data_IF_222961463124
#
_entry.id   IF_222961463124
#
_cell.length_a   1.000
_cell.length_b   1.000
_cell.length_c   1.000
_cell.angle_alpha   90.00
_cell.angle_beta   90.00
_cell.angle_gamma   90.00
#
_symmetry.space_group_name_H-M   'P 1'
#
loop_
_entity.id
_entity.type
_entity.pdbx_description
1 polymer ?
#
# COMPACT_ATOMS: atom_id res chain seq x y z
N UNK A 1 12.30 -34.42 -42.04
CA UNK A 1 12.78 -33.36 -41.33
C UNK A 1 11.15 -33.30 -39.97
N UNK A 2 11.59 -33.17 -38.85
CA UNK A 2 11.11 -33.19 -37.68
C UNK A 2 10.93 -31.23 -37.45
N UNK A 3 10.03 -30.85 -38.03
CA UNK A 3 9.83 -29.47 -37.11
C UNK A 3 9.24 -29.46 -35.47
N UNK A 4 9.98 -29.34 -34.97
CA UNK A 4 9.89 -28.74 -33.62
C UNK A 4 9.26 -27.39 -33.76
N UNK A 5 7.98 -27.34 -33.28
CA UNK A 5 7.44 -25.87 -33.15
C UNK A 5 8.11 -25.63 -31.64
N UNK A 6 8.87 -24.43 -31.14
CA UNK A 6 8.86 -23.80 -30.30
C UNK A 6 7.87 -23.05 -29.85
N UNK A 7 6.55 -23.69 -28.86
CA UNK A 7 5.93 -22.43 -28.19
C UNK A 7 6.57 -21.83 -27.20
N UNK A 8 6.79 -20.70 -27.54
CA UNK A 8 7.40 -19.56 -26.29
C UNK A 8 5.94 -19.46 -26.15
N UNK A 9 5.67 -19.91 -24.86
CA UNK A 9 5.00 -19.17 -23.71
C UNK A 9 4.96 -17.84 -23.80
N UNK A 10 4.81 -16.76 -23.97
CA UNK A 10 4.37 -16.01 -23.07
C UNK A 10 3.82 -16.08 -22.34
N UNK A 11 3.99 -15.83 -21.36
CA UNK A 11 3.51 -15.58 -19.67
C UNK A 11 3.20 -14.22 -19.81
N UNK A 12 2.21 -13.94 -20.18
CA UNK A 12 1.40 -12.61 -20.44
C UNK A 12 1.86 -12.51 -18.69
N UNK A 13 2.74 -11.98 -18.20
CA UNK A 13 2.33 -11.39 -16.89
C UNK A 13 1.22 -10.22 -17.05
N UNK A 14 0.09 -10.62 -16.33
CA UNK A 14 -0.88 -9.72 -16.41
C UNK A 14 0.04 -8.62 -15.12
N UNK A 15 0.24 -7.55 -15.44
CA UNK A 15 0.98 -6.33 -14.73
C UNK A 15 0.23 -6.18 -13.56
N UNK A 16 0.28 -6.73 -12.45
CA UNK A 16 -0.95 -6.69 -11.20
C UNK A 16 -0.65 -4.89 -10.89
N UNK A 17 -1.14 -3.90 -11.70
CA UNK A 17 -1.68 -2.60 -11.62
C UNK A 17 -3.14 -2.35 -11.05
N UNK A 18 -2.38 -1.52 -9.74
CA UNK A 18 -3.52 -0.83 -9.17
C UNK A 18 -4.23 0.62 -9.60
N UNK A 19 -4.61 0.88 -9.70
CA UNK A 19 -5.63 2.50 -9.84
C UNK A 19 -6.05 2.86 -8.49
N UNK A 20 -4.91 3.56 -7.57
CA UNK A 20 -5.70 4.47 -6.52
C UNK A 20 -6.00 5.84 -6.87
N UNK A 21 -7.64 6.14 -6.69
CA UNK A 21 -7.71 7.67 -7.08
C UNK A 21 -8.04 8.39 -6.00
N UNK A 22 -7.45 9.36 -5.89
CA UNK A 22 -7.26 10.39 -5.06
C UNK A 22 -7.49 11.73 -5.70
N UNK A 23 -7.89 12.88 -4.35
CA UNK A 23 -8.74 14.22 -5.18
C UNK A 23 -7.88 14.78 -5.91
N UNK A 24 -6.75 14.66 -6.45
CA UNK A 24 -5.86 15.50 -7.30
C UNK A 24 -5.65 14.83 -8.65
N UNK A 25 -5.89 13.35 -8.76
CA UNK A 25 -6.21 12.64 -9.86
C UNK A 25 -5.55 10.77 -9.70
N UNK A 26 -5.13 10.00 -9.93
CA UNK A 26 -5.01 8.71 -10.06
C UNK A 26 -3.39 8.57 -10.34
N UNK A 27 -3.09 7.27 -9.47
CA UNK A 27 -2.08 6.92 -8.98
C UNK A 27 -2.14 5.93 -9.02
N UNK A 28 -0.81 5.11 -10.46
CA UNK A 28 -0.59 3.89 -10.28
C UNK A 28 0.24 3.40 -9.89
N UNK A 29 -0.22 1.69 -9.36
CA UNK A 29 0.66 1.17 -8.10
C UNK A 29 1.20 -0.23 -9.32
N UNK A 30 2.28 -0.64 -9.31
CA UNK A 30 2.45 -1.90 -9.44
C UNK A 30 2.83 -2.39 -8.32
N UNK A 31 2.30 -4.02 -8.31
CA UNK A 31 2.40 -4.88 -7.41
C UNK A 31 3.30 -6.03 -7.80
N UNK A 32 4.38 -6.34 -6.75
CA UNK A 32 5.37 -7.48 -6.54
C UNK A 32 4.82 -8.81 -6.58
N UNK A 33 4.10 -9.37 -6.86
CA UNK A 33 3.59 -11.01 -6.52
C UNK A 33 4.35 -11.75 -6.41
N UNK A 34 5.70 -11.54 -7.18
CA UNK A 34 6.80 -12.83 -7.30
C UNK A 34 7.57 -12.70 -5.37
N UNK A 35 7.51 -11.07 -5.13
CA UNK A 35 8.36 -11.15 -3.64
C UNK A 35 8.06 -10.91 -2.52
N UNK A 36 6.40 -11.03 -2.87
CA UNK A 36 5.40 -10.81 -1.62
C UNK A 36 4.17 -10.73 -2.18
N UNK A 37 4.00 -12.62 -2.09
CA UNK A 37 2.54 -12.86 -3.01
C UNK A 37 1.44 -13.14 -1.77
N UNK A 38 1.34 -12.53 -0.82
CA UNK A 38 0.60 -12.70 0.38
C UNK A 38 0.06 -11.25 0.58
N UNK A 39 1.16 -10.47 0.72
CA UNK A 39 1.14 -9.19 0.89
C UNK A 39 -0.22 -8.70 -0.15
N UNK A 40 0.52 -9.17 -1.78
CA UNK A 40 -0.64 -8.43 -2.78
C UNK A 40 -1.62 -9.39 -2.68
N UNK A 41 -1.81 -10.52 -2.84
CA UNK A 41 -3.13 -11.30 -2.67
C UNK A 41 -3.94 -10.29 -1.63
N UNK A 42 -3.68 -10.14 -0.23
CA UNK A 42 -4.58 -9.03 0.69
C UNK A 42 -5.19 -8.33 0.11
N UNK A 43 -4.02 -7.33 -0.66
CA UNK A 43 -3.96 -6.02 -0.92
C UNK A 43 -5.33 -5.66 -1.91
N UNK A 44 -5.38 -6.72 -2.98
CA UNK A 44 -6.17 -7.06 -3.96
C UNK A 44 -7.56 -6.90 -3.36
N UNK A 45 -7.47 -8.66 -2.69
CA UNK A 45 -8.68 -8.87 -2.33
C UNK A 45 -9.33 -7.68 -1.23
N UNK A 46 -9.05 -7.40 -0.54
CA UNK A 46 -9.46 -6.13 0.14
C UNK A 46 -9.84 -4.98 -1.17
N UNK A 47 -9.31 -4.33 -2.16
CA UNK A 47 -9.37 -3.38 -2.68
C UNK A 47 -10.72 -4.07 -3.59
N UNK A 48 -10.68 -5.27 -4.47
CA UNK A 48 -11.64 -6.03 -4.92
C UNK A 48 -13.05 -5.66 -3.73
N UNK A 49 -13.20 -5.74 -2.51
CA UNK A 49 -14.08 -5.15 -1.49
C UNK A 49 -14.68 -4.31 -1.74
N UNK A 50 -14.17 -2.78 -1.97
CA UNK A 50 -14.08 -1.55 -1.91
C UNK A 50 -13.67 -1.15 -0.02
N UNK A 51 -13.00 -2.14 0.51
CA UNK A 51 -12.55 -1.90 1.55
C UNK A 51 -11.66 -0.50 1.67
N UNK A 52 -10.78 -0.23 0.93
CA UNK A 52 -9.68 0.71 1.32
C UNK A 52 -10.34 2.25 0.57
N UNK A 53 -12.21 2.19 -0.24
CA UNK A 53 -12.54 3.43 -0.67
C UNK A 53 -12.89 4.17 0.45
N UNK A 54 -12.55 5.19 1.01
CA UNK A 54 -12.61 5.95 2.04
C UNK A 54 -12.12 6.26 3.18
N UNK A 55 -10.42 5.12 3.11
CA UNK A 55 -9.94 5.43 3.95
C UNK A 55 -8.80 6.07 3.96
N UNK A 56 -8.46 6.88 5.17
CA UNK A 56 -7.94 8.07 5.29
C UNK A 56 -6.23 7.82 5.47
N UNK A 57 -5.44 8.94 4.84
CA UNK A 57 -4.30 8.98 5.25
C UNK A 57 -3.95 9.36 6.67
N UNK A 58 -3.85 9.04 7.87
CA UNK A 58 -3.93 8.88 8.79
C UNK A 58 -2.46 9.38 9.61
N UNK A 59 -1.69 9.12 8.95
CA UNK A 59 0.05 9.20 9.69
C UNK A 59 0.94 9.82 8.29
N UNK A 60 1.42 11.25 8.21
CA UNK A 60 2.07 11.64 7.45
C UNK A 60 2.67 11.95 7.76
N UNK A 61 4.05 11.89 7.36
CA UNK A 61 5.67 12.24 7.76
C UNK A 61 6.32 13.17 6.53
N UNK A 62 6.55 14.61 6.57
CA UNK A 62 7.00 15.17 5.42
C UNK A 62 8.54 14.27 5.27
N UNK A 63 9.26 14.14 4.11
CA UNK A 63 10.36 13.80 3.83
C UNK A 63 11.05 12.32 4.10
N UNK A 64 9.45 11.48 4.56
CA UNK A 64 9.60 10.27 4.87
C UNK A 64 8.22 9.05 3.99
N UNK A 65 7.06 9.06 4.52
CA UNK A 65 6.24 8.48 4.32
C UNK A 65 4.99 9.17 4.51
N UNK A 66 3.83 8.29 3.33
CA UNK A 66 2.01 8.45 3.56
C UNK A 66 1.98 7.22 4.15
N UNK A 67 1.42 7.22 5.16
CA UNK A 67 0.49 5.95 5.87
C UNK A 67 -0.76 5.69 5.40
N UNK A 68 -1.56 4.87 5.44
CA UNK A 68 -3.13 5.10 5.29
C UNK A 68 -3.25 3.03 5.17
N UNK A 69 -4.33 2.32 5.12
CA UNK A 69 -4.83 1.12 4.53
C UNK A 69 -5.80 0.40 6.00
N UNK A 70 -5.50 1.61 7.70
CA UNK A 70 -6.86 1.06 8.64
C UNK A 70 -8.25 1.06 7.52
N UNK A 71 -8.49 -0.21 7.43
CA UNK A 71 -10.05 -0.26 6.77
C UNK A 71 -10.92 -0.25 7.81
N UNK A 72 -10.62 -0.21 9.40
CA UNK A 72 -11.37 -0.55 10.39
C UNK A 72 -11.45 0.67 11.10
N UNK A 73 -10.73 1.81 11.40
CA UNK A 73 -10.86 2.86 12.40
C UNK A 73 -10.77 4.26 11.27
N UNK A 74 -9.36 3.77 10.27
CA UNK A 74 -9.57 4.73 9.19
C UNK A 74 -10.32 5.53 7.81
N UNK A 75 -11.44 4.00 7.59
CA UNK A 75 -12.50 4.56 6.74
C UNK A 75 -13.54 5.49 6.69
N UNK A 76 -13.33 6.47 6.50
CA UNK A 76 -14.12 7.40 6.76
C UNK A 76 -15.61 7.19 6.18
N UNK A 77 -16.25 5.94 5.24
CA UNK A 77 -17.20 5.60 4.93
C UNK A 77 -17.62 4.30 5.82
N UNK A 78 -17.42 3.93 6.99
CA UNK A 78 -17.11 3.13 7.90
C UNK A 78 -18.04 4.37 9.23
N UNK A 79 -19.40 3.18 9.40
CA UNK A 79 -19.75 3.59 10.91
C UNK A 79 -18.83 3.48 11.88
N UNK A 80 -18.24 2.84 12.01
CA UNK A 80 -17.14 1.94 12.81
C UNK A 80 -15.69 3.41 12.60
N UNK A 81 -15.73 4.21 11.70
CA UNK A 81 -14.71 5.30 12.15
C UNK A 81 -14.49 6.30 13.16
N UNK A 82 -13.06 6.12 13.18
CA UNK A 82 -12.81 7.26 14.09
C UNK A 82 -11.36 7.69 14.01
N UNK A 83 -11.21 8.73 13.83
CA UNK A 83 -9.59 9.06 13.51
C UNK A 83 -8.94 8.99 14.63
N UNK A 84 -9.13 9.42 15.81
CA UNK A 84 -8.16 9.17 17.20
C UNK A 84 -7.48 7.91 17.06
N UNK A 85 -8.15 6.61 16.78
CA UNK A 85 -7.99 5.47 16.83
C UNK A 85 -7.13 4.63 15.14
N UNK A 86 -7.26 6.13 14.80
CA UNK A 86 -7.04 5.48 12.98
C UNK A 86 -5.61 5.44 13.41
N UNK A 87 -4.97 3.80 12.30
CA UNK A 87 -3.33 3.51 12.41
C UNK A 87 -3.72 2.16 13.40
N UNK A 88 -4.71 2.00 14.45
CA UNK A 88 -4.70 0.60 15.44
C UNK A 88 -5.57 -0.15 14.94
N UNK A 89 -6.56 -0.24 13.73
CA UNK A 89 -7.07 -1.47 13.29
C UNK A 89 -6.51 -2.35 12.13
N UNK A 90 -7.51 -3.18 11.33
CA UNK A 90 -6.98 -3.93 10.48
C UNK A 90 -8.36 -4.27 9.87
N UNK A 91 -7.89 -5.26 8.86
CA UNK A 91 -9.37 -6.01 8.47
C UNK A 91 -9.40 -7.57 9.21
N UNK A 92 -10.51 -7.69 9.18
CA UNK A 92 -10.76 -8.88 10.27
C UNK A 92 -10.02 -10.68 9.46
N UNK A 93 -9.30 -10.25 8.74
CA UNK A 93 -8.59 -11.13 8.32
C UNK A 93 -7.58 -11.67 8.98
N UNK A 94 -6.86 -12.89 9.15
CA UNK A 94 -5.47 -13.05 9.70
C UNK A 94 -4.47 -12.29 9.37
N UNK A 95 -3.61 -11.99 10.55
CA UNK A 95 -2.17 -11.00 9.81
C UNK A 95 -1.39 -11.90 9.07
N UNK A 96 -0.93 -11.07 8.48
CA UNK A 96 0.20 -11.99 7.60
C UNK A 96 1.83 -11.52 7.62
N UNK A 97 1.95 -13.49 7.60
CA UNK A 97 3.56 -13.45 7.99
C UNK A 97 4.42 -12.45 7.03
N UNK A 98 6.04 -11.94 7.43
CA UNK A 98 6.69 -11.17 6.86
C UNK A 98 7.35 -12.34 5.69
N UNK A 99 7.23 -11.03 4.39
CA UNK A 99 7.75 -11.52 3.12
C UNK A 99 9.05 -10.47 2.87
N UNK A 100 9.89 -10.57 3.17
CA UNK A 100 11.13 -9.54 3.30
C UNK A 100 12.06 -9.92 2.16
N UNK A 101 12.50 -9.11 1.03
CA UNK A 101 13.53 -8.96 0.30
C UNK A 101 14.45 -8.07 -0.12
N UNK A 102 15.40 -8.48 -0.56
CA UNK A 102 16.50 -7.50 -0.56
C UNK A 102 16.19 -5.47 -1.55
N UNK A 103 14.84 -5.72 -1.83
CA UNK A 103 14.36 -4.25 -2.62
C UNK A 103 14.76 -3.28 -1.49
N UNK A 104 15.64 -2.09 -1.57
CA UNK A 104 15.39 -1.13 -1.04
C UNK A 104 14.24 -0.09 -0.99
N UNK A 105 13.46 0.69 0.45
CA UNK A 105 12.72 1.32 0.77
C UNK A 105 13.30 2.68 0.32
N UNK A 106 13.16 2.86 -1.46
CA UNK A 106 13.37 3.86 -2.01
C UNK A 106 12.28 4.86 -2.42
N UNK A 107 12.33 5.92 -3.08
CA UNK A 107 10.52 6.53 -3.28
C UNK A 107 10.08 6.11 -3.70
N UNK A 108 8.61 6.17 -3.62
CA UNK A 108 7.72 5.87 -4.49
C UNK A 108 7.32 3.73 -4.13
N UNK A 109 8.47 3.34 -2.75
CA UNK A 109 8.12 2.29 -2.51
C UNK A 109 6.83 1.74 -2.02
N UNK A 110 6.06 1.00 -2.09
CA UNK A 110 4.65 0.54 -1.51
C UNK A 110 5.31 -0.59 -0.75
N UNK A 111 4.69 -0.15 0.84
CA UNK A 111 5.85 -1.31 1.91
C UNK A 111 4.42 -1.94 3.28
N UNK A 112 4.18 -2.89 3.52
CA UNK A 112 3.42 -3.17 4.85
C UNK A 112 3.31 -2.38 6.46
N UNK A 113 2.78 -1.64 6.26
CA UNK A 113 2.98 -1.57 7.90
C UNK A 113 2.50 -2.25 8.85
N UNK A 114 3.06 -2.52 9.89
CA UNK A 114 2.97 -3.38 11.58
C UNK A 114 3.47 -3.33 12.48
N UNK A 115 2.73 -3.95 13.56
CA UNK A 115 2.96 -3.41 15.03
C UNK A 115 5.20 -4.08 15.17
N UNK A 116 5.43 -4.01 16.35
CA UNK A 116 6.51 -4.71 16.87
C UNK A 116 6.77 -5.75 16.20
N UNK A 117 5.77 -6.78 16.10
CA UNK A 117 5.66 -7.84 15.73
C UNK A 117 6.16 -7.95 14.14
N UNK A 118 6.57 -8.75 13.38
CA UNK A 118 7.26 -8.22 12.05
C UNK A 118 6.20 -9.25 11.29
N UNK A 119 5.14 -10.39 11.98
CA UNK A 119 4.26 -11.41 11.33
C UNK A 119 2.91 -10.66 11.28
N UNK A 120 2.55 -9.08 12.04
CA UNK A 120 1.57 -8.42 12.13
C UNK A 120 1.22 -7.94 11.42
N UNK A 121 1.57 -7.88 9.84
CA UNK A 121 0.81 -6.78 9.05
C UNK A 121 -0.53 -7.68 8.69
N UNK A 122 -1.70 -6.58 8.21
CA UNK A 122 -3.00 -6.85 7.50
C UNK A 122 -3.40 -6.01 6.47
N UNK A 123 -3.76 -4.85 6.85
CA UNK A 123 -4.64 -4.10 5.51
C UNK A 123 -4.11 -2.67 5.81
N UNK A 124 -2.60 -2.26 6.87
CA UNK A 124 -2.22 -1.32 6.97
C UNK A 124 -0.85 -1.28 5.94
N UNK A 125 -0.63 0.15 5.04
CA UNK A 125 0.50 0.18 4.02
C UNK A 125 1.07 1.50 3.87
N UNK A 126 2.36 1.60 3.97
CA UNK A 126 2.87 3.30 3.76
C UNK A 126 3.76 3.45 2.05
N UNK A 127 3.70 4.48 1.71
CA UNK A 127 4.17 4.71 0.65
C UNK A 127 5.59 5.67 0.95
N UNK A 128 6.90 5.57 0.39
CA UNK A 128 7.86 6.32 0.86
C UNK A 128 8.13 7.78 0.11
N UNK A 129 8.01 8.88 0.38
CA UNK A 129 8.24 10.17 -0.43
C UNK A 129 9.65 9.78 -0.81
N UNK A 130 10.76 9.39 0.02
CA UNK A 130 12.19 9.46 -0.52
C UNK A 130 12.76 7.64 0.64
N UNK A 131 13.92 7.89 0.28
CA UNK A 131 14.47 6.95 0.52
C UNK A 131 14.90 6.47 2.28
N UNK A 132 14.75 5.36 2.48
CA UNK A 132 14.10 4.93 3.88
C UNK A 132 15.09 3.46 4.45
N UNK A 133 16.98 3.75 3.98
CA UNK A 133 17.42 2.30 4.22
C UNK A 133 16.86 1.61 5.82
N UNK A 134 16.83 2.38 6.98
CA UNK A 134 16.93 1.93 7.66
C UNK A 134 15.26 0.84 8.18
N UNK A 135 14.49 0.89 6.50
CA UNK A 135 13.71 -0.13 7.00
C UNK A 135 13.73 -1.13 6.23
N UNK A 136 15.12 -1.46 5.30
CA UNK A 136 15.57 -2.53 4.53
C UNK A 136 15.94 -3.79 5.12
N UNK A 137 14.62 -4.79 4.77
CA UNK A 137 14.80 -5.77 5.43
C UNK A 137 13.76 -6.20 6.41
N UNK A 138 13.41 -4.95 6.83
CA UNK A 138 12.70 -5.22 8.10
C UNK A 138 11.09 -4.75 8.03
N UNK A 139 10.85 -4.41 7.04
CA UNK A 139 9.50 -3.77 6.65
C UNK A 139 9.14 -5.15 5.37
N UNK A 140 7.89 -5.37 5.04
CA UNK A 140 7.83 -6.43 3.21
C UNK A 140 7.28 -4.75 2.39
N UNK A 141 8.45 -5.16 1.59
CA UNK A 141 7.86 -4.35 -0.09
C UNK A 141 7.33 -5.17 -0.98
N UNK A 142 6.12 -4.55 -1.13
CA UNK A 142 5.01 -5.41 -2.19
C UNK A 142 4.55 -4.66 -3.21
N UNK A 143 5.07 -4.02 -3.44
CA UNK A 143 5.07 -2.67 -4.97
C UNK A 143 5.65 -1.20 -4.49
N UNK A 144 4.99 -0.68 -5.72
CA UNK A 144 5.77 0.78 -6.32
C UNK A 144 4.86 1.04 -7.03
N UNK A 145 4.79 2.90 -6.60
CA UNK A 145 4.41 3.28 -7.36
C UNK A 145 4.62 4.14 -8.89
N UNK A 146 4.24 4.03 -10.14
CA UNK A 146 4.85 3.48 -11.33
C UNK A 146 4.39 5.18 -11.73
N UNK A 147 3.22 5.80 -11.50
CA UNK A 147 2.86 7.05 -12.06
C UNK A 147 1.76 7.67 -11.29
N UNK A 148 1.65 9.20 -10.96
CA UNK A 148 1.03 10.07 -10.12
C UNK A 148 2.01 10.40 -8.45
N UNK A 149 3.30 9.81 -8.81
CA UNK A 149 4.12 10.17 -7.69
C UNK A 149 3.82 11.99 -6.70
N UNK A 150 3.89 12.53 -7.63
CA UNK A 150 3.71 13.94 -7.30
C UNK A 150 1.92 13.98 -6.88
N UNK A 151 1.19 13.48 -7.11
CA UNK A 151 0.14 13.57 -6.50
C UNK A 151 0.16 12.85 -4.88
N UNK A 152 0.95 12.08 -4.31
CA UNK A 152 1.31 11.28 -3.40
C UNK A 152 1.90 12.13 -2.83
N UNK A 153 2.62 13.33 -3.08
CA UNK A 153 3.36 14.40 -2.31
C UNK A 153 2.64 15.19 -1.95
N UNK A 154 1.58 15.61 -2.65
CA UNK A 154 0.45 16.62 -2.55
C UNK A 154 -0.58 16.03 -0.91
N UNK A 155 -0.19 15.11 -0.68
CA UNK A 155 -0.68 14.55 0.60
C UNK A 155 -0.59 15.25 1.61
N UNK A 156 -1.88 15.60 2.23
CA UNK A 156 -1.85 16.14 3.51
C UNK A 156 -0.50 15.72 4.45
N UNK A 157 0.17 16.58 5.01
CA UNK A 157 1.28 15.96 6.20
C UNK A 157 1.01 16.18 7.55
N UNK A 158 1.25 15.67 8.45
CA UNK A 158 0.98 15.11 9.70
C UNK A 158 1.55 16.45 10.66
N UNK A 159 1.22 16.90 12.00
CA UNK A 159 1.81 17.88 12.73
C UNK A 159 2.69 16.94 13.52
N UNK A 160 3.54 17.60 14.34
CA UNK A 160 4.51 16.58 15.10
C UNK A 160 5.27 15.19 14.59
N UNK A 161 5.61 14.72 15.22
CA UNK A 161 7.04 13.64 15.41
C UNK A 161 6.23 12.70 14.46
N UNK A 162 5.28 12.02 15.14
CA UNK A 162 4.43 10.91 15.10
C UNK A 162 3.50 10.97 13.70
N UNK A 163 3.70 12.34 12.71
CA UNK A 163 2.79 12.80 11.78
C UNK A 163 1.46 12.94 11.92
N UNK A 164 0.97 12.78 12.68
CA UNK A 164 -0.49 12.15 12.70
C UNK A 164 -1.21 13.37 11.78
N UNK A 165 -2.58 13.58 11.26
CA UNK A 165 -3.50 14.05 10.43
C UNK A 165 -4.55 14.40 10.59
N UNK A 166 -4.72 15.86 10.78
CA UNK A 166 -6.09 16.26 11.18
C UNK A 166 -6.68 16.74 10.07
N UNK A 167 -8.12 16.02 9.85
CA UNK A 167 -8.41 16.49 8.52
C UNK A 167 -7.52 15.98 7.32
N UNK A 168 -7.53 14.59 7.25
CA UNK A 168 -6.67 13.66 6.23
C UNK A 168 -7.52 13.65 5.15
N UNK A 169 -6.39 13.40 3.82
CA UNK A 169 -6.85 12.89 2.63
C UNK A 169 -6.85 11.81 2.63
N UNK A 170 -7.61 11.37 1.59
CA UNK A 170 -8.33 9.83 2.08
C UNK A 170 -8.23 9.29 0.44
N UNK A 171 -8.34 8.10 0.09
CA UNK A 171 -8.62 7.11 -0.72
C UNK A 171 -9.84 7.46 -1.38
N UNK A 172 -10.13 7.81 -2.33
CA UNK A 172 -11.67 7.78 -3.10
C UNK A 172 -11.71 6.19 -3.28
N UNK A 173 -11.08 5.78 -4.21
CA UNK A 173 -11.23 4.11 -4.84
C UNK A 173 -10.03 3.18 -5.10
N UNK A 174 -9.69 2.32 -4.73
CA UNK A 174 -8.85 1.43 -5.09
C UNK A 174 -8.79 0.05 -6.02
N UNK A 175 -8.53 0.22 -7.06
CA UNK A 175 -9.11 -0.93 -7.98
C UNK A 175 -8.03 -1.39 -8.79
N UNK A 176 -7.92 -2.53 -9.56
CA UNK A 176 -7.20 -3.45 -10.50
C UNK A 176 -7.44 -2.83 -11.81
N UNK A 177 -6.38 -2.60 -12.41
CA UNK A 177 -6.44 -1.46 -14.61
C UNK A 177 -6.90 -2.40 -14.96
#
# INVERSE_FOLDING_TARGET
FILVFFFFINKLYSEDIMIMKLKDGDVELELYSDQAPNHVARFKSLAEKGLYDGVVFHRVIDGFMAQSGDVKFGNSNSKDFNLSLAGTGGSDMPDLKSEFSDIPHDRGILSAARSSDPNSANSQFFICFQAAPHLDRQYTVFGKVIKGMELIDKIKKGEGANGSVKDPDKIISLKLK
#
